data_IF_615876322862
#
_entry.id   IF_615876322862
#
_cell.length_a   1.000
_cell.length_b   1.000
_cell.length_c   1.000
_cell.angle_alpha   90.00
_cell.angle_beta   90.00
_cell.angle_gamma   90.00
#
_symmetry.space_group_name_H-M   'P 1'
#
loop_
_entity.id
_entity.type
_entity.pdbx_description
1 polymer ?
#
# COMPACT_ATOMS: atom_id res chain seq x y z
N UNK A 1 -2.02 20.41 10.40
CA UNK A 1 -2.13 19.42 11.58
C UNK A 1 -2.33 18.26 10.53
N UNK A 2 -1.56 17.02 10.63
CA UNK A 2 -1.62 15.73 9.93
C UNK A 2 -2.75 14.85 10.71
N UNK A 3 -3.79 14.76 10.13
CA UNK A 3 -4.77 14.21 11.00
C UNK A 3 -4.14 12.73 11.36
N UNK A 4 -4.20 12.31 12.95
CA UNK A 4 -4.37 11.33 13.34
C UNK A 4 -4.67 10.25 12.97
N UNK A 5 -4.08 9.15 12.68
CA UNK A 5 -4.47 7.94 11.56
C UNK A 5 -5.66 7.58 12.70
N UNK A 6 -6.58 6.92 12.59
CA UNK A 6 -7.12 5.80 13.22
C UNK A 6 -6.65 4.70 13.31
N UNK A 7 -5.56 4.66 14.35
CA UNK A 7 -4.84 3.12 14.14
C UNK A 7 -5.82 2.03 14.63
N UNK A 8 -7.02 2.12 15.28
CA UNK A 8 -7.80 0.90 15.31
C UNK A 8 -8.39 -0.02 14.46
N UNK A 9 -9.04 1.49 13.81
CA UNK A 9 -9.51 0.98 12.56
C UNK A 9 -8.97 0.60 11.18
N UNK A 10 -7.48 1.10 11.09
CA UNK A 10 -6.68 0.53 10.34
C UNK A 10 -6.16 -0.74 10.62
N UNK A 11 -5.57 -1.44 11.64
CA UNK A 11 -5.10 -2.27 12.36
C UNK A 11 -6.58 -3.51 11.96
N UNK A 12 -7.69 -3.28 12.35
CA UNK A 12 -8.61 -3.82 12.13
C UNK A 12 -9.19 -4.35 10.37
N UNK A 13 -8.05 -3.44 9.90
CA UNK A 13 -8.57 -3.42 8.34
C UNK A 13 -7.39 -4.46 7.97
N UNK A 14 -6.20 -4.02 8.29
CA UNK A 14 -5.49 -4.83 7.65
C UNK A 14 -5.10 -6.36 8.14
N UNK A 15 -5.59 -6.34 9.80
CA UNK A 15 -5.33 -7.81 10.27
C UNK A 15 -6.28 -8.45 9.50
N UNK A 16 -7.47 -8.20 8.66
CA UNK A 16 -8.57 -9.01 8.23
C UNK A 16 -9.77 -9.12 9.12
N UNK A 17 -9.80 -8.74 10.40
CA UNK A 17 -11.16 -8.10 11.76
C UNK A 17 -12.24 -8.15 10.97
N UNK A 18 -13.12 -8.54 11.44
CA UNK A 18 -14.66 -8.06 11.06
C UNK A 18 -14.35 -6.53 11.21
N UNK A 19 -15.15 -5.97 10.39
CA UNK A 19 -15.68 -4.11 10.95
C UNK A 19 -16.69 -3.82 10.47
N UNK A 20 -17.63 -3.21 11.12
CA UNK A 20 -18.58 -2.32 10.91
C UNK A 20 -18.33 -0.83 10.05
N UNK A 21 -19.30 -1.63 8.91
CA UNK A 21 -19.35 -0.60 7.59
C UNK A 21 -20.15 0.56 7.76
N UNK A 22 -20.11 1.63 8.06
CA UNK A 22 -21.43 2.70 8.66
C UNK A 22 -21.62 3.04 6.77
N UNK A 23 -23.03 2.53 6.08
CA UNK A 23 -23.45 3.28 4.69
C UNK A 23 -24.45 4.13 5.01
N UNK A 24 -23.61 5.76 4.63
CA UNK A 24 -24.64 6.66 4.47
C UNK A 24 -25.94 6.69 3.97
N UNK A 25 -26.99 6.93 5.10
CA UNK A 25 -28.63 6.55 5.18
C UNK A 25 -29.01 5.37 4.54
N UNK A 26 -28.07 4.60 5.32
CA UNK A 26 -28.42 3.12 4.82
C UNK A 26 -28.47 2.08 6.67
N UNK A 27 -28.61 0.79 6.50
CA UNK A 27 -28.08 0.00 7.57
C UNK A 27 -26.82 -0.12 7.51
N UNK A 28 -25.83 -0.11 8.76
CA UNK A 28 -24.18 -0.39 8.90
C UNK A 28 -24.84 -2.21 8.64
N UNK A 29 -23.16 -2.34 7.77
CA UNK A 29 -23.18 -3.81 7.39
C UNK A 29 -21.71 -3.96 8.22
N UNK A 30 -21.53 -5.44 8.89
CA UNK A 30 -20.30 -6.17 9.19
C UNK A 30 -19.98 -6.72 8.24
N UNK A 31 -18.51 -6.30 7.67
CA UNK A 31 -17.90 -7.09 6.64
C UNK A 31 -16.71 -7.26 6.69
N UNK A 32 -15.79 -8.27 6.15
CA UNK A 32 -14.54 -8.72 6.49
C UNK A 32 -13.70 -7.98 4.96
N UNK A 33 -12.72 -7.29 5.76
CA UNK A 33 -11.67 -6.71 4.67
C UNK A 33 -11.19 -7.62 3.55
N UNK A 34 -11.48 -7.33 2.48
CA UNK A 34 -10.70 -7.78 1.25
C UNK A 34 -9.77 -7.60 0.42
N UNK A 35 -9.53 -5.98 0.03
CA UNK A 35 -8.90 -4.90 -0.15
C UNK A 35 -7.76 -5.14 0.35
N UNK A 36 -6.98 -4.71 -0.31
CA UNK A 36 -5.30 -4.30 -0.03
C UNK A 36 -5.00 -2.88 -0.01
N UNK A 37 -4.93 -2.32 0.89
CA UNK A 37 -4.48 -1.15 0.87
C UNK A 37 -3.25 -0.63 0.37
N UNK A 38 -3.47 0.86 -0.44
CA UNK A 38 -1.92 1.01 -1.05
C UNK A 38 -2.29 2.50 -1.08
N UNK A 39 -1.02 2.99 -0.52
CA UNK A 39 -0.77 4.64 -0.20
C UNK A 39 0.51 5.25 -1.56
N UNK A 40 0.25 6.51 -1.92
CA UNK A 40 0.89 6.69 -2.25
C UNK A 40 1.43 8.30 -1.34
N UNK A 41 2.40 8.58 -0.92
CA UNK A 41 2.64 9.90 -0.14
C UNK A 41 4.31 10.10 -0.16
N UNK A 42 4.46 11.44 0.18
CA UNK A 42 5.68 12.23 -0.27
C UNK A 42 5.97 12.08 1.27
N UNK A 43 5.60 12.73 1.97
CA UNK A 43 5.25 12.11 4.01
C UNK A 43 4.91 10.97 4.44
N UNK A 44 5.70 9.98 5.30
CA UNK A 44 5.10 9.19 6.19
C UNK A 44 4.28 9.29 6.94
N UNK A 45 2.73 8.54 6.99
CA UNK A 45 1.58 8.73 8.20
C UNK A 45 2.58 8.61 9.13
N UNK A 46 2.35 9.54 10.21
CA UNK A 46 2.58 9.26 11.27
C UNK A 46 1.88 8.09 12.45
N UNK A 47 2.67 6.99 12.85
CA UNK A 47 1.95 5.66 13.32
C UNK A 47 2.55 5.62 14.47
N UNK A 48 1.34 5.77 15.67
CA UNK A 48 1.67 5.69 17.20
C UNK A 48 1.88 4.50 17.76
N UNK A 49 1.68 3.64 16.91
CA UNK A 49 2.15 1.75 17.61
C UNK A 49 3.66 1.67 17.96
N UNK A 50 3.83 1.43 18.92
CA UNK A 50 4.40 0.68 19.72
C UNK A 50 5.09 -0.45 19.46
N UNK A 51 3.70 -1.40 19.09
CA UNK A 51 3.82 -2.56 19.09
C UNK A 51 4.03 -3.36 18.07
N UNK A 52 4.72 -2.83 17.03
CA UNK A 52 5.58 -3.59 15.71
C UNK A 52 3.93 -4.15 14.93
N UNK A 53 2.71 -4.45 15.41
CA UNK A 53 2.22 -4.64 14.42
C UNK A 53 1.66 -4.39 13.60
N UNK A 54 1.62 -3.08 13.31
CA UNK A 54 1.21 -2.31 12.05
C UNK A 54 2.81 -2.46 11.06
N UNK A 55 3.33 -1.96 11.39
CA UNK A 55 5.00 -2.44 11.12
C UNK A 55 5.13 -3.20 9.82
N UNK A 56 5.14 -4.51 10.62
CA UNK A 56 4.75 -6.20 10.12
C UNK A 56 3.98 -6.12 8.82
N UNK A 57 2.90 -5.18 8.91
CA UNK A 57 2.02 -5.41 7.68
C UNK A 57 1.81 -4.32 6.45
N UNK A 58 3.28 -3.56 6.62
CA UNK A 58 3.23 -2.83 5.86
C UNK A 58 4.94 -2.76 4.95
N UNK A 59 4.52 -2.77 3.49
CA UNK A 59 5.73 -2.73 2.59
C UNK A 59 6.21 -1.43 1.90
N UNK A 60 7.11 -0.46 3.01
CA UNK A 60 7.50 0.44 2.33
C UNK A 60 8.31 0.70 0.99
N UNK A 61 7.94 0.80 0.03
CA UNK A 61 8.64 1.31 -1.01
C UNK A 61 9.14 2.67 -1.31
N UNK A 62 10.26 2.98 -1.56
CA UNK A 62 10.50 4.18 -1.75
C UNK A 62 10.89 4.61 -3.14
N UNK A 63 10.76 5.62 -3.78
CA UNK A 63 10.89 6.47 -4.45
C UNK A 63 12.01 7.15 -4.69
N UNK A 64 12.88 6.88 -4.99
CA UNK A 64 14.13 7.79 -4.68
C UNK A 64 14.85 7.99 -5.89
N UNK A 65 14.33 7.79 -6.91
CA UNK A 65 14.73 8.23 -8.53
C UNK A 65 13.89 9.40 -9.26
N UNK A 66 14.49 10.77 -8.86
CA UNK A 66 13.94 11.81 -9.42
C UNK A 66 13.89 12.08 -10.78
N UNK A 67 13.40 11.82 -11.50
CA UNK A 67 13.00 12.33 -12.76
C UNK A 67 13.22 13.73 -13.44
N UNK A 68 14.86 14.45 -13.99
CA UNK A 68 14.95 15.70 -14.67
C UNK A 68 13.80 16.26 -15.46
N UNK A 69 13.26 17.52 -15.63
CA UNK A 69 12.51 18.59 -15.52
C UNK A 69 12.60 18.17 -17.54
N UNK A 70 13.52 18.47 -18.05
CA UNK A 70 14.14 18.05 -19.38
C UNK A 70 13.83 16.71 -19.59
N UNK A 71 13.74 15.37 -18.84
CA UNK A 71 13.36 14.06 -19.17
C UNK A 71 11.93 13.52 -19.00
N UNK A 72 11.23 14.56 -18.21
CA UNK A 72 9.71 14.11 -17.78
C UNK A 72 8.64 14.15 -19.19
N UNK A 73 8.41 12.85 -19.76
CA UNK A 73 7.17 12.53 -19.97
C UNK A 73 5.93 12.83 -19.78
N UNK A 74 5.39 14.10 -20.50
CA UNK A 74 3.94 14.48 -20.01
C UNK A 74 2.96 13.89 -20.66
N UNK A 75 3.40 13.15 -21.79
CA UNK A 75 1.99 11.87 -21.98
C UNK A 75 2.35 10.84 -21.51
N UNK A 76 3.00 10.70 -20.31
CA UNK A 76 3.29 9.28 -19.75
C UNK A 76 1.86 8.65 -19.63
N UNK A 77 1.19 8.87 -18.98
CA UNK A 77 -0.01 8.14 -18.96
C UNK A 77 -0.66 7.52 -19.57
N UNK A 78 -1.24 8.22 -20.77
CA UNK A 78 -1.69 7.91 -21.88
C UNK A 78 -1.02 6.81 -23.22
N UNK A 79 0.37 7.24 -22.76
CA UNK A 79 1.01 5.85 -23.64
C UNK A 79 1.09 4.86 -22.99
N UNK A 80 1.01 4.66 -21.68
CA UNK A 80 0.96 3.69 -20.93
C UNK A 80 -0.51 2.95 -20.59
N UNK A 81 -1.82 3.46 -21.42
CA UNK A 81 -3.13 2.80 -21.11
C UNK A 81 -2.77 2.35 -22.78
N UNK A 82 -2.30 2.84 -23.44
CA UNK A 82 -1.57 2.09 -24.68
C UNK A 82 -0.89 0.29 -24.64
N UNK A 83 -0.24 0.20 -23.43
CA UNK A 83 0.78 -0.87 -23.53
C UNK A 83 -0.04 -1.78 -21.70
N UNK A 84 -1.55 -1.67 -21.63
CA UNK A 84 -2.52 -2.19 -20.42
C UNK A 84 -2.06 -3.75 -21.04
N UNK A 85 -2.33 -4.33 -22.08
CA UNK A 85 -2.65 -5.91 -21.95
C UNK A 85 -0.95 -6.54 -21.54
N UNK A 86 0.33 -5.60 -21.90
CA UNK A 86 1.71 -5.90 -21.30
C UNK A 86 1.50 -5.91 -19.87
N UNK A 87 0.96 -4.46 -19.44
CA UNK A 87 0.99 -4.20 -17.72
C UNK A 87 0.39 -5.33 -17.17
N UNK A 88 -0.85 -5.79 -17.61
CA UNK A 88 -1.63 -6.97 -16.88
C UNK A 88 -1.01 -8.27 -17.04
N UNK A 89 -0.28 -8.19 -18.09
CA UNK A 89 0.32 -9.87 -17.85
C UNK A 89 1.55 -9.60 -17.39
N UNK A 90 2.44 -8.85 -16.59
CA UNK A 90 3.16 -8.89 -15.70
C UNK A 90 2.93 -8.42 -14.68
N UNK A 91 1.67 -7.91 -14.02
CA UNK A 91 1.36 -7.68 -12.80
C UNK A 91 0.69 -9.48 -12.74
N UNK A 92 0.10 -10.14 -13.47
CA UNK A 92 -0.58 -11.43 -13.54
C UNK A 92 0.45 -12.27 -13.13
N UNK A 93 1.85 -12.16 -13.90
CA UNK A 93 2.96 -12.93 -13.83
C UNK A 93 3.62 -12.45 -12.28
N UNK A 94 3.52 -11.44 -11.42
CA UNK A 94 3.60 -11.02 -9.88
C UNK A 94 2.43 -11.59 -9.06
N UNK A 95 1.01 -11.87 -9.57
CA UNK A 95 0.20 -12.62 -9.13
C UNK A 95 0.32 -14.03 -8.66
N UNK A 96 0.93 -14.80 -9.84
CA UNK A 96 1.85 -16.34 -9.45
C UNK A 96 2.55 -16.31 -9.00
N UNK A 97 4.32 -15.26 -8.46
CA UNK A 97 4.78 -15.76 -7.98
C UNK A 97 4.29 -15.42 -6.38
N UNK A 98 3.43 -14.35 -6.52
CA UNK A 98 2.87 -14.57 -4.55
C UNK A 98 2.22 -15.38 -4.50
N UNK A 99 1.30 -15.82 -5.22
CA UNK A 99 0.48 -17.17 -4.44
C UNK A 99 1.42 -18.28 -4.39
N UNK A 100 2.53 -18.42 -5.01
CA UNK A 100 3.83 -19.73 -4.54
C UNK A 100 4.53 -19.35 -3.29
N UNK A 101 4.79 -18.25 -3.44
CA UNK A 101 5.98 -17.47 -2.47
C UNK A 101 4.63 -17.36 -0.77
N UNK A 102 3.62 -17.11 -1.08
CA UNK A 102 2.78 -16.66 0.08
C UNK A 102 2.62 -15.28 0.38
N UNK A 103 3.99 -14.56 0.50
CA UNK A 103 4.64 -13.14 0.61
C UNK A 103 4.76 -12.43 -0.41
N UNK A 104 4.60 -11.09 -0.41
CA UNK A 104 5.59 -9.95 -1.59
C UNK A 104 7.02 -10.45 -1.36
N UNK A 105 8.07 -10.49 -2.42
CA UNK A 105 9.24 -9.57 -2.05
C UNK A 105 9.41 -8.92 -1.23
N UNK A 106 10.54 -8.64 -0.56
CA UNK A 106 10.98 -7.65 0.39
C UNK A 106 12.52 -7.81 -0.02
N UNK A 107 12.54 -6.37 -1.33
CA UNK A 107 14.31 -6.25 -1.52
C UNK A 107 14.42 -5.54 -0.19
N UNK A 108 16.32 -5.83 -0.25
CA UNK A 108 16.98 -5.16 0.88
C UNK A 108 16.85 -3.65 1.23
N UNK A 109 16.19 -2.63 0.60
CA UNK A 109 15.95 -1.16 0.52
C UNK A 109 14.56 -1.14 0.99
N UNK A 110 13.64 -2.02 1.19
CA UNK A 110 12.17 -2.13 1.84
C UNK A 110 12.93 -2.56 3.29
N UNK A 111 13.19 -3.21 3.39
CA UNK A 111 13.40 -3.73 4.52
C UNK A 111 14.49 -2.73 5.70
N UNK A 112 15.46 -2.37 4.82
CA UNK A 112 15.72 -0.89 5.67
C UNK A 112 15.31 -0.10 5.65
N UNK A 113 14.39 0.28 4.92
CA UNK A 113 13.38 1.97 5.17
C UNK A 113 12.35 1.50 6.26
N UNK A 114 11.81 0.28 5.94
CA UNK A 114 10.55 0.06 7.08
C UNK A 114 11.23 -0.23 8.66
N UNK A 115 13.08 -0.42 9.27
CA UNK A 115 13.01 -0.45 10.33
C UNK A 115 13.57 1.07 10.81
N UNK A 116 13.76 1.61 9.86
CA UNK A 116 14.58 2.96 9.98
C UNK A 116 13.05 3.80 10.67
N UNK A 117 11.92 3.63 10.38
CA UNK A 117 10.88 4.16 10.69
C UNK A 117 10.51 3.49 12.01
N UNK A 118 11.05 2.56 12.85
CA UNK A 118 10.69 1.87 13.76
C UNK A 118 11.17 2.49 14.92
N UNK A 119 11.60 3.66 15.20
CA UNK A 119 12.89 4.23 16.01
C UNK A 119 12.55 5.43 16.33
#
# INVERSE_FOLDING_TARGET
EMDKVDEGTLKAYVGGDLILMERKYRDPITIRPTAKLVFCTNDLPIISDKSNATWRRMLLVPFTNVVPQEAQNRNLFSELCTELPGIWNWAFQGYKMLQERGNFPEPQIVKWETVQLQQ
#
